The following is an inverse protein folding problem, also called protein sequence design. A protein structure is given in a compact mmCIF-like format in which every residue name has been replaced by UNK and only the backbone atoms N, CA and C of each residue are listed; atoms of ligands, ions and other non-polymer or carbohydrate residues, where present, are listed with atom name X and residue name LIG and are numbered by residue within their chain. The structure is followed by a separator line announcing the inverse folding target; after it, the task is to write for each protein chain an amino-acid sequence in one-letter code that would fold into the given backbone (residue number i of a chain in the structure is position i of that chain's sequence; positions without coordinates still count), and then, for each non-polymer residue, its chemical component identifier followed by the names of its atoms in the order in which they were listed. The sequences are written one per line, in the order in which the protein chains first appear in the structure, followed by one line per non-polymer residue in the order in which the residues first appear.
data_IF_049502751490
#
_entry.id   IF_049502751490
#
_cell.length_a   1.000
_cell.length_b   1.000
_cell.length_c   1.000
_cell.angle_alpha   90.00
_cell.angle_beta   90.00
_cell.angle_gamma   90.00
#
_symmetry.space_group_name_H-M   'P 1'
#
loop_
_entity.id
_entity.type
_entity.pdbx_description
1 polymer ?
#
# COMPACT_ATOMS: atom_id res chain seq x y z
N UNK A 1 2.42 -25.97 22.59
CA UNK A 1 2.47 -25.28 21.61
C UNK A 1 1.38 -24.33 20.84
N UNK A 2 0.38 -25.46 20.70
CA UNK A 2 -0.98 -25.17 19.63
C UNK A 2 -1.56 -23.33 20.29
N UNK A 3 -1.49 -23.51 21.56
CA UNK A 3 -2.35 -22.25 22.40
C UNK A 3 -1.21 -20.74 22.70
N UNK A 4 0.53 -21.15 22.40
CA UNK A 4 1.21 -20.30 22.40
C UNK A 4 1.45 -19.72 21.15
N UNK A 5 1.28 -20.47 20.25
CA UNK A 5 1.01 -19.98 18.70
C UNK A 5 -0.64 -18.98 18.44
N UNK A 6 -1.37 -19.63 19.14
CA UNK A 6 -2.64 -18.76 18.91
C UNK A 6 -2.30 -17.28 19.40
N UNK A 7 -2.08 -17.25 20.62
CA UNK A 7 -1.64 -15.99 21.53
C UNK A 7 -0.71 -15.05 20.85
N UNK A 8 -0.04 -15.48 20.24
CA UNK A 8 1.14 -14.78 19.25
C UNK A 8 0.29 -14.40 17.79
N UNK A 9 -0.66 -15.39 17.46
CA UNK A 9 -0.86 -14.80 16.34
C UNK A 9 -2.09 -13.34 16.79
N UNK A 10 -2.81 -14.05 17.78
CA UNK A 10 -3.72 -12.66 18.12
C UNK A 10 -2.99 -11.44 18.44
N UNK A 11 -1.94 -11.34 18.99
CA UNK A 11 -0.85 -9.69 19.66
C UNK A 11 -0.59 -9.88 18.28
N UNK A 12 -0.05 -10.60 17.00
CA UNK A 12 0.12 -9.79 15.55
C UNK A 12 -0.83 -8.81 15.11
N UNK A 13 -2.08 -9.59 14.98
CA UNK A 13 -3.34 -9.16 14.53
C UNK A 13 -3.68 -7.69 15.39
N UNK A 14 -3.70 -8.09 16.36
CA UNK A 14 -3.82 -6.69 17.17
C UNK A 14 -2.69 -5.21 16.92
N UNK A 15 -1.73 -6.10 16.84
CA UNK A 15 -0.42 -4.45 16.58
C UNK A 15 -0.85 -4.32 15.36
N UNK A 16 -1.16 -5.01 14.22
CA UNK A 16 -1.34 -4.79 12.78
C UNK A 16 -2.32 -3.50 12.62
N UNK A 17 -3.48 -3.96 13.90
CA UNK A 17 -4.95 -3.25 13.91
C UNK A 17 -4.60 -1.51 14.51
N UNK A 18 -3.62 -1.98 15.51
CA UNK A 18 -3.21 -0.68 16.12
C UNK A 18 -2.29 0.29 15.60
N UNK A 19 -1.19 -0.17 14.16
CA UNK A 19 -0.62 0.14 13.31
C UNK A 19 -1.49 0.88 12.21
N UNK A 20 -2.64 0.37 11.90
CA UNK A 20 -2.89 1.01 10.64
C UNK A 20 -3.42 2.92 10.71
N UNK A 21 -3.18 3.46 9.80
CA UNK A 21 -3.00 5.00 10.32
C UNK A 21 -4.48 5.42 10.09
N UNK A 22 -4.43 6.38 10.49
CA UNK A 22 -5.53 7.12 10.80
C UNK A 22 -5.35 8.63 10.00
N UNK A 23 -6.28 8.84 8.97
CA UNK A 23 -5.57 10.17 8.14
C UNK A 23 -7.30 10.88 8.32
N UNK A 24 -7.19 12.06 9.20
CA UNK A 24 -9.21 12.86 8.99
C UNK A 24 -9.83 12.08 9.65
N UNK A 25 -9.38 11.57 10.99
CA UNK A 25 -10.24 10.37 11.82
C UNK A 25 -10.46 9.11 10.98
N UNK A 26 -10.34 8.88 9.66
CA UNK A 26 -10.67 7.36 9.38
C UNK A 26 -9.43 6.84 9.01
N UNK A 27 -9.68 5.41 8.99
CA UNK A 27 -8.57 4.28 8.90
C UNK A 27 -7.70 4.03 7.13
N UNK A 28 -6.76 4.05 7.49
CA UNK A 28 -6.16 4.19 5.86
C UNK A 28 -5.63 2.67 5.65
N UNK A 29 -3.92 2.31 5.38
CA UNK A 29 -2.98 1.74 4.92
C UNK A 29 -1.99 2.12 6.28
N UNK A 30 -1.18 0.95 5.52
CA UNK A 30 -0.26 1.16 6.87
C UNK A 30 1.29 1.67 6.15
N UNK A 31 2.47 2.25 7.16
CA UNK A 31 3.49 2.95 6.43
C UNK A 31 4.26 1.27 6.60
N UNK A 32 5.26 1.16 5.71
CA UNK A 32 6.25 0.19 5.26
C UNK A 32 6.85 -0.19 7.26
N UNK A 33 7.17 0.89 7.64
CA UNK A 33 7.96 1.09 9.15
C UNK A 33 7.38 1.86 10.17
N UNK A 34 6.80 1.19 11.68
CA UNK A 34 6.43 2.05 12.79
C UNK A 34 7.56 1.97 14.17
N UNK A 35 7.40 2.86 14.58
CA UNK A 35 8.11 3.44 15.80
C UNK A 35 7.54 2.09 16.90
N UNK A 36 8.56 1.08 17.74
CA UNK A 36 8.11 -0.13 18.31
C UNK A 36 6.91 0.66 19.66
N UNK A 37 7.15 2.09 19.81
CA UNK A 37 6.27 2.41 21.00
C UNK A 37 5.29 3.01 20.74
N UNK A 38 5.50 4.06 19.77
CA UNK A 38 4.43 4.65 20.04
C UNK A 38 3.48 3.93 18.60
N UNK A 39 3.96 3.59 17.79
CA UNK A 39 2.71 2.54 16.81
C UNK A 39 2.83 3.72 15.77
N UNK A 40 3.37 4.57 15.35
CA UNK A 40 2.93 5.50 14.35
C UNK A 40 4.01 5.64 12.96
N UNK A 41 3.98 5.68 12.00
CA UNK A 41 4.44 5.82 10.98
C UNK A 41 6.22 6.19 11.08
N UNK A 42 6.90 5.60 10.69
CA UNK A 42 8.34 6.22 10.83
C UNK A 42 9.25 5.83 9.62
N UNK A 43 10.64 6.85 10.23
CA UNK A 43 11.76 6.52 8.75
C UNK A 43 12.54 5.38 9.09
N UNK A 44 12.44 4.35 8.15
CA UNK A 44 13.57 3.04 8.11
C UNK A 44 14.65 3.99 8.02
N UNK A 45 15.40 3.52 6.84
CA UNK A 45 16.49 4.22 6.23
C UNK A 45 16.27 5.88 5.60
N UNK A 46 17.71 6.39 5.67
CA UNK A 46 17.74 7.36 5.53
C UNK A 46 16.66 8.41 4.36
N UNK A 47 16.54 7.14 3.92
CA UNK A 47 15.61 7.31 1.85
C UNK A 47 14.69 6.28 1.80
N UNK A 48 14.07 6.10 3.15
CA UNK A 48 12.74 5.47 3.08
C UNK A 48 11.74 6.67 4.57
N UNK A 49 11.21 6.99 3.72
CA UNK A 49 10.68 8.25 5.12
C UNK A 49 9.54 7.68 5.30
N UNK A 50 9.19 8.42 6.54
CA UNK A 50 7.61 7.47 6.93
C UNK A 50 6.41 8.09 5.84
N UNK A 51 5.91 7.03 5.79
CA UNK A 51 5.19 7.54 4.28
C UNK A 51 3.95 6.15 4.86
N UNK A 52 2.25 6.47 4.14
CA UNK A 52 1.83 5.44 3.76
C UNK A 52 2.33 4.59 2.45
N UNK A 53 2.14 3.15 2.65
CA UNK A 53 2.63 1.58 1.33
C UNK A 53 1.30 1.80 0.85
N UNK A 54 1.75 2.03 -0.62
CA UNK A 54 0.70 1.29 -1.46
C UNK A 54 1.16 -0.55 -2.08
N UNK A 55 2.29 -0.97 -1.47
CA UNK A 55 2.83 -2.13 -1.60
C UNK A 55 2.72 -3.31 -0.20
N UNK A 56 3.18 -2.51 0.87
CA UNK A 56 3.28 -3.22 2.14
C UNK A 56 1.68 -3.97 2.82
N UNK A 57 1.15 -2.43 2.40
CA UNK A 57 -0.60 -2.75 2.83
C UNK A 57 -1.37 -3.70 1.74
N UNK A 58 -0.94 -4.22 0.73
CA UNK A 58 -1.94 -5.15 0.10
C UNK A 58 -1.34 -6.56 0.78
N UNK A 59 -0.21 -7.32 1.07
CA UNK A 59 -0.10 -7.96 1.84
C UNK A 59 -0.48 -8.30 2.79
N UNK A 60 -0.75 -7.37 3.91
CA UNK A 60 -1.39 -7.20 5.28
C UNK A 60 -2.77 -6.89 4.82
N UNK A 61 -3.58 -6.57 3.88
CA UNK A 61 -4.66 -6.90 3.82
C UNK A 61 -5.15 -8.25 3.26
N UNK A 62 -4.54 -8.81 2.33
CA UNK A 62 -4.74 -10.18 2.54
C UNK A 62 -4.54 -10.91 3.17
N UNK A 63 -3.68 -11.30 3.89
CA UNK A 63 -3.37 -11.68 4.91
C UNK A 63 -4.74 -11.28 6.28
N UNK A 64 -4.68 -10.33 6.37
CA UNK A 64 -6.37 -10.00 7.17
C UNK A 64 -7.65 -10.89 6.70
N UNK A 65 -7.88 -10.55 5.27
CA UNK A 65 -8.80 -11.37 4.35
C UNK A 65 -8.74 -12.94 4.67
N UNK A 66 -7.27 -13.34 5.07
CA UNK A 66 -7.02 -14.84 5.40
C UNK A 66 -8.05 -15.45 6.40
N UNK A 67 -8.34 -14.86 7.51
CA UNK A 67 -8.87 -14.91 8.80
C UNK A 67 -10.10 -15.87 8.04
N UNK A 68 -10.38 -16.42 9.33
CA UNK A 68 -12.01 -17.39 9.25
C UNK A 68 -12.55 -17.13 9.87
N UNK A 69 -12.28 -16.20 10.63
CA UNK A 69 -13.22 -15.33 11.43
C UNK A 69 -12.82 -14.45 12.13
N UNK A 70 -12.89 -12.97 11.21
CA UNK A 70 -12.55 -12.18 11.32
C UNK A 70 -13.70 -11.36 12.21
N UNK A 71 -12.98 -10.60 12.95
CA UNK A 71 -13.27 -9.54 14.45
C UNK A 71 -14.20 -9.14 13.69
N UNK A 72 -14.98 -7.99 14.03
CA UNK A 72 -15.56 -6.43 13.22
C UNK A 72 -14.54 -5.53 13.17
N UNK A 73 -13.35 -5.30 13.99
CA UNK A 73 -12.45 -4.55 14.21
C UNK A 73 -11.83 -4.55 12.78
N UNK A 74 -11.22 -5.88 12.63
CA UNK A 74 -10.56 -6.95 11.33
C UNK A 74 -11.41 -6.01 9.88
N UNK A 75 -12.89 -6.72 10.09
CA UNK A 75 -13.44 -6.55 8.89
C UNK A 75 -13.83 -4.41 8.48
N UNK A 76 -13.75 -3.54 9.65
CA UNK A 76 -13.35 -2.20 9.27
C UNK A 76 -12.11 -1.69 8.88
N UNK A 77 -10.99 -3.02 9.58
CA UNK A 77 -9.34 -2.26 9.07
C UNK A 77 -9.68 -2.42 7.46
N UNK A 78 -9.85 -4.28 6.93
CA UNK A 78 -9.85 -4.18 5.54
C UNK A 78 -10.60 -3.77 4.38
N UNK A 79 -12.23 -3.24 4.98
CA UNK A 79 -12.81 -2.35 4.63
C UNK A 79 -12.04 -0.83 3.87
N UNK A 80 -12.03 -0.12 5.30
CA UNK A 80 -10.84 1.36 5.22
C UNK A 80 -9.70 1.07 4.29
N UNK A 81 -9.23 -0.02 4.28
CA UNK A 81 -7.95 -0.32 3.32
C UNK A 81 -8.47 -0.18 1.89
N UNK A 82 -9.20 -0.85 1.70
CA UNK A 82 -9.65 -1.01 0.27
C UNK A 82 -10.23 -0.16 -0.27
N UNK A 83 -10.77 0.67 0.49
CA UNK A 83 -11.44 1.84 0.12
C UNK A 83 -10.17 2.69 -0.11
N UNK A 84 -9.34 2.79 0.33
CA UNK A 84 -7.92 4.04 0.48
C UNK A 84 -7.42 3.52 -1.21
N UNK A 85 -7.47 1.82 -1.24
CA UNK A 85 -6.66 1.85 -2.26
C UNK A 85 -7.31 2.17 -3.96
N UNK A 86 -8.97 2.18 -3.99
CA UNK A 86 -9.78 2.73 -4.87
C UNK A 86 -9.16 4.34 -4.88
N UNK A 87 -9.71 4.75 -3.89
CA UNK A 87 -9.01 6.37 -3.58
C UNK A 87 -7.81 7.08 -4.41
N UNK A 88 -6.86 6.08 -4.22
CA UNK A 88 -5.58 6.24 -4.65
C UNK A 88 -5.06 5.42 -5.79
N UNK A 89 -5.83 5.14 -6.62
CA UNK A 89 -5.32 4.51 -7.94
C UNK A 89 -4.82 5.54 -8.95
N UNK A 90 -3.68 4.97 -9.59
CA UNK A 90 -3.30 5.46 -10.62
C UNK A 90 -3.21 5.27 -12.02
N UNK A 91 -4.74 5.38 -12.41
CA UNK A 91 -5.11 5.48 -14.11
C UNK A 91 -5.06 6.47 -14.79
N UNK A 92 -4.73 5.90 -16.45
CA UNK A 92 -4.15 6.41 -17.25
C UNK A 92 -3.06 6.73 -17.35
N UNK A 93 -2.11 5.64 -16.86
CA UNK A 93 -0.51 6.12 -16.64
C UNK A 93 -0.10 4.39 -17.32
N UNK A 94 1.16 4.56 -17.45
CA UNK A 94 1.47 3.03 -18.11
C UNK A 94 3.29 3.39 -17.77
N UNK A 95 4.45 2.22 -17.18
CA UNK A 95 5.74 2.25 -17.09
C UNK A 95 5.97 2.17 -18.61
N UNK A 96 6.69 3.35 -18.76
CA UNK A 96 7.49 2.68 -20.42
C UNK A 96 8.77 2.32 -20.06
N UNK A 97 9.57 1.09 -20.67
CA UNK A 97 11.41 0.53 -20.70
C UNK A 97 11.59 1.57 -21.60
N UNK A 98 13.07 2.00 -21.56
CA UNK A 98 13.65 2.71 -22.85
C UNK A 98 15.22 2.48 -22.09
N UNK A 99 15.77 2.90 -23.03
CA UNK A 99 17.68 2.86 -22.86
C UNK A 99 17.84 3.92 -22.94
N UNK A 100 18.81 4.65 -21.76
CA UNK A 100 18.93 5.92 -22.03
C UNK A 100 20.55 6.74 -22.55
N UNK A 101 20.64 7.21 -22.35
CA UNK A 101 21.90 8.26 -23.16
C UNK A 101 23.50 7.32 -23.14
N UNK A 102 23.33 6.55 -21.79
CA UNK A 102 24.76 5.54 -21.29
C UNK A 102 24.10 4.18 -22.02
N UNK A 103 23.14 3.95 -22.52
CA UNK A 103 22.96 2.45 -23.21
C UNK A 103 22.45 1.76 -21.93
N UNK A 104 22.34 2.00 -20.51
CA UNK A 104 21.52 1.09 -19.65
C UNK A 104 19.96 1.00 -19.61
N UNK A 105 19.42 -0.31 -18.96
CA UNK A 105 17.55 -0.03 -19.21
C UNK A 105 17.69 1.00 -18.13
N UNK A 106 16.43 1.62 -18.34
CA UNK A 106 15.90 2.70 -17.79
C UNK A 106 14.16 2.43 -18.49
N UNK A 107 13.51 3.44 -17.07
CA UNK A 107 11.76 3.12 -17.93
C UNK A 107 11.53 5.08 -16.57
N UNK A 108 10.18 5.02 -17.44
CA UNK A 108 9.53 6.64 -16.84
C UNK A 108 8.42 6.19 -16.81
N UNK A 109 6.96 6.87 -15.97
CA UNK A 109 5.60 6.54 -16.03
C UNK A 109 5.70 7.69 -17.09
N UNK A 110 4.61 7.40 -18.18
CA UNK A 110 3.98 7.48 -19.10
C UNK A 110 2.27 8.19 -19.40
N UNK A 111 1.75 8.71 -19.59
CA UNK A 111 -0.11 9.10 -19.97
C UNK A 111 -0.13 7.97 -20.86
N UNK A 112 -1.00 7.15 -21.16
CA UNK A 112 -1.39 6.60 -21.96
C UNK A 112 -1.98 7.31 -22.70
N UNK A 113 -2.16 7.05 -24.48
CA UNK A 113 -2.99 7.61 -25.62
C UNK A 113 -4.32 7.23 -24.75
N UNK A 114 -4.94 8.07 -25.86
CA UNK A 114 -6.97 8.51 -25.76
C UNK A 114 -7.19 6.81 -26.42
N UNK A 115 -7.85 6.23 -25.66
CA UNK A 115 -8.10 5.11 -25.75
C UNK A 115 -7.62 3.95 -25.37
N UNK A 116 -6.21 3.89 -24.92
CA UNK A 116 -4.96 2.92 -25.06
C UNK A 116 -5.65 2.45 -23.49
N UNK A 117 -6.07 1.16 -23.13
CA UNK A 117 -6.09 0.62 -21.69
C UNK A 117 -4.92 0.25 -21.17
N UNK A 118 -4.87 0.76 -19.59
CA UNK A 118 -3.84 0.36 -19.21
C UNK A 118 -3.90 -0.40 -17.64
N UNK A 119 -3.62 -1.24 -17.07
CA UNK A 119 -3.61 -1.51 -15.63
C UNK A 119 -2.84 -0.40 -14.52
N UNK A 120 -4.34 0.02 -13.60
CA UNK A 120 -4.29 0.57 -12.82
C UNK A 120 -2.81 0.39 -11.55
N UNK A 121 -2.06 1.25 -11.94
CA UNK A 121 -1.30 1.44 -10.42
C UNK A 121 -1.39 2.16 -9.27
N UNK A 122 -0.34 1.47 -8.59
CA UNK A 122 -0.27 2.23 -7.05
C UNK A 122 1.10 2.43 -6.61
N UNK A 123 1.53 3.64 -6.51
CA UNK A 123 3.30 3.91 -5.95
C UNK A 123 3.24 3.57 -4.65
N UNK A 124 4.82 3.12 -4.14
CA UNK A 124 5.12 2.70 -3.30
C UNK A 124 4.78 3.19 -1.87
N UNK A 125 5.22 4.62 -1.64
CA UNK A 125 5.53 5.71 -1.05
C UNK A 125 4.02 6.37 -1.13
N UNK A 126 3.38 7.47 -0.25
CA UNK A 126 2.57 8.06 -0.36
C UNK A 126 2.64 8.96 1.03
N UNK A 127 2.46 11.02 0.65
CA UNK A 127 2.55 11.36 2.08
C UNK A 127 1.00 10.93 3.01
N UNK A 128 1.75 11.12 4.26
CA UNK A 128 0.79 10.77 5.48
C UNK A 128 -0.39 12.21 5.35
N UNK A 129 0.01 13.04 4.59
CA UNK A 129 -1.07 14.14 4.88
C UNK A 129 -2.29 14.35 3.73
N UNK A 130 -1.76 14.55 2.75
CA UNK A 130 -2.78 14.22 1.32
C UNK A 130 -2.67 13.22 0.01
N UNK A 131 -2.04 12.13 0.89
CA UNK A 131 -2.06 10.81 -0.05
C UNK A 131 -1.15 10.93 -1.25
N UNK A 132 -0.42 12.15 -2.03
CA UNK A 132 0.48 12.31 -2.60
C UNK A 132 1.76 11.02 -3.11
N UNK A 133 1.97 10.19 -4.17
CA UNK A 133 2.91 9.87 -4.68
C UNK A 133 4.20 10.65 -4.38
N UNK A 134 5.04 9.98 -3.89
CA UNK A 134 6.47 10.67 -3.33
C UNK A 134 7.76 9.60 -4.23
N UNK A 135 8.61 10.14 -4.18
CA UNK A 135 9.94 8.94 -4.28
C UNK A 135 10.96 10.00 -3.71
N UNK A 136 11.85 9.12 -3.16
CA UNK A 136 13.26 9.25 -2.13
C UNK A 136 14.32 8.65 -2.67
N UNK A 137 15.52 9.97 -2.73
CA UNK A 137 16.82 9.35 -3.54
C UNK A 137 17.80 9.31 -1.81
N UNK A 138 18.72 8.62 -2.02
CA UNK A 138 19.94 8.51 -0.75
C UNK A 138 20.25 10.09 -0.48
N UNK A 139 19.70 10.76 -0.77
CA UNK A 139 19.78 11.81 -0.06
C UNK A 139 18.73 12.22 0.98
N UNK A 140 17.85 11.26 1.03
CA UNK A 140 16.46 11.76 2.00
C UNK A 140 16.01 12.72 1.42
N UNK A 141 15.57 13.02 0.99
CA UNK A 141 14.75 14.52 0.10
C UNK A 141 13.42 13.77 -0.57
N UNK A 142 12.15 13.98 -0.17
CA UNK A 142 11.16 13.43 -0.82
C UNK A 142 11.18 14.56 -2.07
N UNK A 143 10.40 14.10 -3.05
CA UNK A 143 10.75 14.43 -4.48
C UNK A 143 8.66 13.86 -4.77
N UNK A 144 8.70 14.64 -6.05
CA UNK A 144 7.14 14.23 -6.65
C UNK A 144 7.44 13.56 -8.02
N UNK A 145 8.29 13.51 -8.37
CA UNK A 145 8.54 13.24 -10.11
C UNK A 145 9.63 11.82 -9.87
N UNK A 146 9.21 11.09 -10.23
CA UNK A 146 10.64 9.66 -10.27
C UNK A 146 11.49 10.06 -11.17
N UNK A 147 11.33 11.06 -12.48
CA UNK A 147 12.58 11.64 -12.71
C UNK A 147 13.75 12.03 -11.84
N UNK A 148 13.21 12.54 -10.70
CA UNK A 148 13.92 13.55 -10.26
C UNK A 148 15.16 13.13 -9.08
N UNK A 149 14.56 11.77 -9.18
CA UNK A 149 15.72 10.39 -8.76
C UNK A 149 16.85 9.59 -9.20
N UNK A 150 18.26 9.28 -8.61
CA UNK A 150 18.80 8.69 -9.28
C UNK A 150 18.42 7.57 -10.15
N UNK A 151 19.49 6.86 -11.64
CA UNK A 151 19.01 6.31 -12.01
C UNK A 151 18.93 5.10 -11.32
N UNK A 152 20.34 4.81 -10.72
CA UNK A 152 20.06 3.26 -9.63
C UNK A 152 19.12 3.52 -8.92
N UNK A 153 18.52 4.21 -7.96
CA UNK A 153 17.30 3.99 -7.34
C UNK A 153 16.12 4.03 -7.92
N UNK A 154 16.05 4.65 -9.35
CA UNK A 154 15.05 4.55 -9.90
C UNK A 154 14.71 2.95 -10.82
N UNK A 155 16.08 2.64 -10.70
CA UNK A 155 15.90 1.07 -11.43
C UNK A 155 15.62 0.34 -10.87
N UNK A 156 16.40 0.08 -9.66
CA UNK A 156 16.73 -1.25 -8.25
C UNK A 156 15.92 -0.76 -7.44
N UNK A 157 14.29 -0.26 -7.52
CA UNK A 157 13.08 -0.56 -6.56
C UNK A 157 11.73 -0.77 -7.09
N UNK A 158 11.49 -0.90 -7.06
CA UNK A 158 9.59 -1.07 -7.20
C UNK A 158 9.00 0.41 -6.75
N UNK A 159 8.90 1.39 -7.09
CA UNK A 159 8.03 2.36 -7.19
C UNK A 159 6.91 2.55 -7.37
N UNK A 160 6.40 1.71 -8.92
CA UNK A 160 4.88 1.10 -8.80
C UNK A 160 5.12 0.12 -8.87
N UNK A 161 3.59 -0.44 -8.57
CA UNK A 161 3.09 -1.76 -8.79
C UNK A 161 1.52 -2.05 -9.26
N UNK A 162 0.99 -3.34 -9.54
CA UNK A 162 -0.53 -3.24 -9.82
C UNK A 162 -1.24 -4.38 -8.75
N UNK A 163 -0.20 -4.62 -7.57
CA UNK A 163 -0.48 -5.38 -6.83
C UNK A 163 -1.48 -5.80 -5.58
N UNK A 164 -2.33 -4.45 -5.50
CA UNK A 164 -3.42 -4.10 -5.25
C UNK A 164 -4.60 -4.56 -5.95
N UNK A 165 -4.84 -4.74 -7.29
CA UNK A 165 -5.60 -5.67 -8.17
C UNK A 165 -6.20 -7.14 -7.49
N UNK A 166 -4.66 -7.68 -6.72
CA UNK A 166 -5.10 -8.66 -6.00
C UNK A 166 -6.15 -8.76 -4.88
N UNK A 167 -5.68 -7.39 -4.41
CA UNK A 167 -6.63 -7.41 -2.89
C UNK A 167 -8.49 -7.39 -3.43
N UNK A 168 -8.26 -6.42 -4.39
CA UNK A 168 -9.87 -6.43 -4.69
C UNK A 168 -10.24 -7.54 -5.03
N UNK A 169 -9.74 -8.40 -6.13
CA UNK A 169 -10.04 -9.86 -6.41
C UNK A 169 -10.27 -10.80 -5.68
N UNK A 170 -9.47 -10.73 -4.23
CA UNK A 170 -9.98 -11.60 -2.83
C UNK A 170 -10.86 -10.56 -2.10
N UNK A 171 -11.30 -9.39 -2.41
CA UNK A 171 -12.24 -8.84 -1.80
C UNK A 171 -13.84 -9.40 -2.21
N UNK A 172 -13.93 -8.79 -3.58
CA UNK A 172 -15.11 -9.76 -3.99
C UNK A 172 -16.15 -10.72 -3.71
N UNK A 173 -15.24 -11.73 -3.07
CA UNK A 173 -15.63 -12.88 -2.56
C UNK A 173 -15.34 -12.80 -0.97
N UNK A 174 -14.89 -12.28 -0.72
CA UNK A 174 -14.50 -12.01 1.06
C UNK A 174 -15.70 -11.00 1.11
N UNK A 175 -15.96 -9.88 0.99
CA UNK A 175 -17.05 -8.80 1.40
C UNK A 175 -18.60 -9.91 0.98
N UNK A 176 -18.65 -10.85 0.48
CA UNK A 176 -19.98 -11.40 0.29
C UNK A 176 -20.02 -12.31 1.42
N UNK A 177 -19.02 -12.73 1.85
CA UNK A 177 -19.18 -13.58 3.68
C UNK A 177 -19.14 -12.46 4.49
N UNK A 178 -18.14 -11.25 4.77
CA UNK A 178 -18.10 -10.82 5.93
C UNK A 178 -18.37 -9.03 5.78
N UNK A 179 -18.37 -8.97 4.71
CA UNK A 179 -18.51 -7.80 4.42
C UNK A 179 -19.33 -6.92 5.27
N UNK A 180 -20.13 -5.45 5.91
CA UNK A 180 -20.71 -4.74 6.23
C UNK A 180 -22.54 -4.92 5.71
N UNK A 181 -22.14 -5.03 4.57
CA UNK A 181 -23.52 -4.76 3.93
C UNK A 181 -24.48 -6.39 4.40
N UNK A 182 -23.99 -6.92 5.14
CA UNK A 182 -24.10 -8.28 5.56
C UNK A 182 -24.89 -8.56 7.53
N UNK A 183 -24.61 -7.38 8.02
CA UNK A 183 -24.60 -7.46 9.51
C UNK A 183 -26.16 -7.00 9.83
N UNK A 184 -26.82 -5.82 8.81
CA UNK A 184 -27.94 -5.72 9.01
C UNK A 184 -29.12 -6.05 8.65
N UNK A 185 -29.29 -7.39 8.04
CA UNK A 185 -29.94 -8.74 8.44
C UNK A 185 -30.03 -9.76 8.52
N UNK A 186 -30.38 -9.74 9.91
CA UNK A 186 -30.12 -11.05 10.97
C UNK A 186 -31.05 -10.34 11.58
#
# INVERSE_FOLDING_TARGET
VKMKAKTALDKGISCILKTQYVQNGKPTVWCAQHDEKTLLPANARAFELASLSGQESDDIVLFLMSLSKPSPEVVNSIEAAVEWFRQNEIDGYKIENFKNSDGKKDWRLVKCAEGEESKPLWARFYTLEDNRPFFCDRDGVMKFDVSEIGHERRTGYSWYNSEALKVFKKYEQWSKKYGKNKTEGN
#
